data_IF_123194255428
#
_entry.id   IF_123194255428
#
_cell.length_a   1.000
_cell.length_b   1.000
_cell.length_c   1.000
_cell.angle_alpha   90.00
_cell.angle_beta   90.00
_cell.angle_gamma   90.00
#
_symmetry.space_group_name_H-M   'P 1'
#
loop_
_entity.id
_entity.type
_entity.pdbx_description
1 polymer ?
#
# COMPACT_ATOMS: atom_id res chain seq x y z
N UNK A 1 22.34 4.86 0.64
CA UNK A 1 21.03 5.32 0.77
C UNK A 1 20.78 6.22 0.59
N UNK A 2 19.89 6.47 -0.79
CA UNK A 2 19.50 7.71 -1.84
C UNK A 2 18.53 8.43 -1.98
N UNK A 3 18.55 9.43 -1.45
CA UNK A 3 17.37 10.26 -1.02
C UNK A 3 15.80 9.93 -2.02
N UNK A 4 15.97 9.62 -2.53
CA UNK A 4 14.85 9.02 -3.63
C UNK A 4 14.18 7.93 -2.81
N UNK A 5 14.72 7.15 -2.24
CA UNK A 5 13.95 6.08 -1.58
C UNK A 5 12.66 6.50 -0.49
N UNK A 6 13.05 7.74 0.11
CA UNK A 6 12.29 8.36 0.94
C UNK A 6 10.88 9.21 0.55
N UNK A 7 10.54 9.29 -0.75
CA UNK A 7 9.41 10.11 -1.27
C UNK A 7 8.18 8.82 -1.30
N UNK A 8 8.64 8.01 -2.08
CA UNK A 8 7.93 6.37 -2.35
C UNK A 8 7.65 5.87 -1.17
N UNK A 9 8.07 6.00 -0.16
CA UNK A 9 7.80 5.38 1.82
C UNK A 9 6.51 6.21 2.24
N UNK A 10 6.56 7.76 1.69
CA UNK A 10 5.46 8.90 1.94
C UNK A 10 4.39 8.46 1.86
N UNK A 11 4.63 8.17 0.36
CA UNK A 11 2.93 7.62 -0.88
C UNK A 11 2.69 6.39 -0.34
N UNK A 12 2.89 5.23 0.60
CA UNK A 12 2.72 4.21 0.60
C UNK A 12 1.71 4.68 2.86
N UNK A 13 2.84 5.47 3.59
CA UNK A 13 1.63 5.34 3.96
C UNK A 13 0.37 6.17 4.28
N UNK A 14 0.39 7.02 3.47
CA UNK A 14 -0.66 7.83 3.05
C UNK A 14 -1.83 6.70 2.56
N UNK A 15 -1.44 6.06 1.60
CA UNK A 15 -2.64 4.47 1.12
C UNK A 15 -2.87 3.78 1.89
N UNK A 16 -1.70 3.35 3.07
CA UNK A 16 -1.94 2.71 4.43
C UNK A 16 -2.93 3.15 5.61
N UNK A 17 -3.17 4.73 5.74
CA UNK A 17 -3.86 5.30 6.34
C UNK A 17 -5.52 5.08 5.61
N UNK A 18 -5.29 5.78 4.34
CA UNK A 18 -6.77 5.42 3.62
C UNK A 18 -6.90 4.14 3.58
N UNK A 19 -6.61 2.82 3.67
CA UNK A 19 -7.16 1.49 3.50
C UNK A 19 -7.59 1.30 5.18
N UNK A 20 -6.47 2.16 5.83
CA UNK A 20 -7.04 2.08 7.15
C UNK A 20 -8.40 2.17 8.21
N UNK A 21 -8.87 3.24 7.34
CA UNK A 21 -9.53 4.64 7.09
C UNK A 21 -11.05 3.98 6.53
N UNK A 22 -10.68 2.75 5.84
CA UNK A 22 -11.92 1.80 5.56
C UNK A 22 -12.09 2.51 3.32
N UNK A 23 -11.38 3.36 2.75
CA UNK A 23 -11.13 3.71 1.50
C UNK A 23 -9.87 2.97 0.94
N UNK A 24 -10.31 1.37 0.00
CA UNK A 24 -9.53 0.83 -0.34
C UNK A 24 -9.70 1.54 -1.77
N UNK A 25 -10.53 1.82 -2.41
CA UNK A 25 -10.70 2.81 -4.39
C UNK A 25 -10.15 3.52 -3.92
N UNK A 26 -9.56 3.32 -5.28
CA UNK A 26 -8.76 4.80 -6.30
C UNK A 26 -7.11 4.62 -6.09
N UNK A 27 -6.65 4.02 -5.00
CA UNK A 27 -5.33 3.79 -5.06
C UNK A 27 -4.69 2.92 -6.19
N UNK A 28 -3.13 3.97 -6.33
CA UNK A 28 -2.47 3.17 -7.68
C UNK A 28 -1.36 2.82 -7.02
N UNK A 29 -0.53 1.65 -7.72
CA UNK A 29 0.39 1.16 -7.26
C UNK A 29 2.01 1.95 -7.51
N UNK A 30 2.69 2.39 -6.63
CA UNK A 30 3.26 3.41 -6.54
C UNK A 30 4.44 2.54 -7.49
N UNK A 31 5.10 1.07 -7.90
CA UNK A 31 5.93 0.52 -8.90
C UNK A 31 5.43 0.58 -10.22
N UNK A 32 4.26 0.77 -10.46
CA UNK A 32 3.45 0.39 -11.79
C UNK A 32 2.37 1.59 -12.13
N UNK A 33 2.15 2.22 -11.35
CA UNK A 33 1.34 3.03 -11.53
C UNK A 33 -0.04 2.91 -11.82
N UNK A 34 -0.50 1.61 -11.77
CA UNK A 34 -1.63 0.75 -12.31
C UNK A 34 -2.35 0.77 -11.36
N UNK A 35 -3.73 1.07 -11.32
CA UNK A 35 -5.25 0.66 -10.72
C UNK A 35 -5.64 -0.50 -10.32
N UNK A 36 -5.57 -1.03 -9.13
CA UNK A 36 -6.13 -2.40 -9.31
C UNK A 36 -5.30 -2.70 -7.89
N UNK A 37 -5.35 -2.38 -7.13
CA UNK A 37 -4.76 -3.00 -5.56
C UNK A 37 -5.20 -3.97 -4.78
N UNK A 38 -5.38 -4.84 -4.69
CA UNK A 38 -6.07 -5.93 -3.81
C UNK A 38 -5.60 -5.64 -1.99
N UNK A 39 -6.63 -5.76 -1.58
CA UNK A 39 -6.18 -5.33 0.13
C UNK A 39 -6.97 -6.38 0.58
N UNK A 40 -6.39 -7.61 1.40
CA UNK A 40 -6.80 -7.87 2.35
C UNK A 40 -6.24 -7.49 3.86
N UNK A 41 -7.22 -7.36 4.67
CA UNK A 41 -6.93 -7.04 5.93
C UNK A 41 -7.23 -7.80 7.18
N UNK A 42 -6.03 -8.29 7.41
CA UNK A 42 -6.35 -9.18 8.82
C UNK A 42 -6.77 -8.24 10.31
N UNK A 43 -7.16 -9.25 11.61
CA UNK A 43 -6.96 -8.22 12.56
C UNK A 43 -5.40 -7.56 13.42
N UNK A 44 -4.59 -8.61 12.35
CA UNK A 44 -3.13 -8.05 13.05
C UNK A 44 -2.34 -7.09 11.93
N UNK A 45 -2.56 -7.36 10.77
CA UNK A 45 -1.76 -7.03 9.26
C UNK A 45 -2.44 -6.29 8.22
N UNK A 46 -2.30 -5.64 7.56
CA UNK A 46 -2.57 -5.50 5.93
C UNK A 46 -1.69 -6.06 5.01
N UNK A 47 -2.73 -6.52 4.12
CA UNK A 47 -1.96 -7.41 2.66
C UNK A 47 -2.00 -6.42 1.62
N UNK A 48 -1.10 -5.65 0.87
CA UNK A 48 -1.93 -4.77 -0.11
C UNK A 48 -1.33 -5.73 -1.40
N UNK A 49 -1.59 -6.11 -2.56
CA UNK A 49 -1.01 -6.58 -3.43
C UNK A 49 -1.66 -6.06 -4.79
N UNK A 50 -0.70 -5.92 -5.99
CA UNK A 50 -1.21 -5.18 -7.21
C UNK A 50 -1.26 -6.20 -8.00
N UNK A 51 -2.32 -5.92 -8.82
CA UNK A 51 -2.74 -7.46 -9.57
C UNK A 51 -1.83 -7.01 -11.12
N UNK A 52 -1.67 -5.95 -11.47
CA UNK A 52 -0.81 -5.46 -12.09
C UNK A 52 0.90 -5.95 -13.05
N UNK A 53 1.59 -5.41 -11.53
CA UNK A 53 2.90 -5.71 -11.31
C UNK A 53 3.53 -6.75 -10.51
N UNK A 54 2.11 -7.53 -9.65
CA UNK A 54 2.49 -8.31 -8.81
C UNK A 54 2.56 -8.33 -7.44
N UNK A 55 3.41 -7.06 -7.46
CA UNK A 55 3.96 -7.00 -6.08
C UNK A 55 3.20 -6.24 -4.68
N UNK A 56 3.44 -6.86 -4.09
CA UNK A 56 3.18 -7.17 -2.18
C UNK A 56 3.64 -6.38 -1.52
N UNK A 57 2.85 -5.90 -0.27
CA UNK A 57 3.35 -5.28 0.50
C UNK A 57 2.54 -5.52 2.04
N UNK A 58 3.38 -5.46 2.83
CA UNK A 58 2.42 -6.29 4.36
C UNK A 58 2.81 -4.38 5.16
N UNK A 59 1.79 -4.31 5.50
CA UNK A 59 1.49 -3.27 6.92
C UNK A 59 1.13 -3.78 8.23
N UNK A 60 2.25 -4.22 9.12
CA UNK A 60 2.33 -4.20 9.98
C UNK A 60 1.35 -3.60 11.41
N UNK A 61 0.08 -3.46 11.82
CA UNK A 61 -0.50 -2.44 12.77
C UNK A 61 0.13 -2.66 14.07
N UNK A 62 1.12 -2.35 14.13
CA UNK A 62 1.76 -1.90 15.64
C UNK A 62 0.83 -1.33 16.15
N UNK A 63 -0.05 -1.44 17.53
CA UNK A 63 -1.20 -1.13 18.10
C UNK A 63 0.01 -0.23 19.44
#
# INVERSE_FOLDING_TARGET
MSEHDYDELVIWQDILDEIMAGRLQGHRCPYCDAQGLEVEKDPARVYIKCNECGKTFEGRLSI
#
